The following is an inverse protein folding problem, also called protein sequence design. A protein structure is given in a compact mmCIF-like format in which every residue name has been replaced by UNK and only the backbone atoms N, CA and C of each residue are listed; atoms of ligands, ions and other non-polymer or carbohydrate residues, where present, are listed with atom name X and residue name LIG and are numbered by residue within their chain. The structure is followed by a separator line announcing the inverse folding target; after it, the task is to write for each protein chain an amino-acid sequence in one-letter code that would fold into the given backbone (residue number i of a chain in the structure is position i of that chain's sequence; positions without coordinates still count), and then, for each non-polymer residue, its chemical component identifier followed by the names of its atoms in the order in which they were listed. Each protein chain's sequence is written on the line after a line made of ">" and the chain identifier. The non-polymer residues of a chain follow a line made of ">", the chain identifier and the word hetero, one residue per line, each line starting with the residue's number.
data_IF_809927145300
#
_entry.id   IF_809927145300
#
_cell.length_a   1.000
_cell.length_b   1.000
_cell.length_c   1.000
_cell.angle_alpha   90.00
_cell.angle_beta   90.00
_cell.angle_gamma   90.00
#
_symmetry.space_group_name_H-M   'P 1'
#
loop_
_entity.id
_entity.type
_entity.pdbx_description
1 polymer ?
#
# COMPACT_ATOMS: atom_id res chain seq x y z
N UNK A 1 -13.56 -25.45 22.62
CA UNK A 1 -14.45 -24.02 22.86
C UNK A 1 -13.26 -23.27 21.61
N UNK A 2 -12.54 -23.33 20.56
CA UNK A 2 -11.71 -23.05 19.70
C UNK A 2 -11.68 -22.60 18.86
N UNK A 3 -13.12 -23.41 17.99
CA UNK A 3 -13.09 -23.49 16.72
C UNK A 3 -13.84 -22.24 16.30
N UNK A 4 -14.91 -21.63 16.80
CA UNK A 4 -15.68 -20.37 16.32
C UNK A 4 -14.73 -19.19 16.25
N UNK A 5 -14.13 -18.83 16.95
CA UNK A 5 -12.99 -17.74 16.74
C UNK A 5 -11.90 -18.00 15.64
N UNK A 6 -11.43 -19.68 15.63
CA UNK A 6 -10.77 -19.38 13.85
C UNK A 6 -11.23 -19.38 12.87
N UNK A 7 -12.71 -19.72 12.71
CA UNK A 7 -13.56 -19.72 11.49
C UNK A 7 -13.80 -18.08 11.29
N UNK A 8 -14.10 -17.52 12.24
CA UNK A 8 -14.91 -15.95 12.47
C UNK A 8 -13.76 -15.14 11.60
N UNK A 9 -12.02 -15.44 12.19
CA UNK A 9 -10.89 -14.51 12.00
C UNK A 9 -10.69 -15.13 10.35
N UNK A 10 -11.00 -16.00 9.90
CA UNK A 10 -10.68 -16.79 8.77
C UNK A 10 -11.38 -16.24 7.60
N UNK A 11 -12.82 -15.36 7.63
CA UNK A 11 -13.67 -14.89 7.27
C UNK A 11 -13.66 -13.83 7.13
N UNK A 12 -13.04 -12.98 8.13
CA UNK A 12 -12.84 -11.51 7.92
C UNK A 12 -11.21 -11.54 6.90
N UNK A 13 -10.73 -12.22 7.12
CA UNK A 13 -9.31 -12.79 6.21
C UNK A 13 -9.65 -12.76 4.91
N UNK A 14 -10.66 -13.17 4.26
CA UNK A 14 -10.77 -13.79 3.04
C UNK A 14 -12.08 -11.97 2.31
N UNK A 15 -12.50 -11.70 3.34
CA UNK A 15 -12.97 -10.18 3.00
C UNK A 15 -12.18 -9.43 2.85
N UNK A 16 -11.12 -9.28 3.79
CA UNK A 16 -9.83 -8.57 3.54
C UNK A 16 -8.78 -8.58 2.28
N UNK A 17 -8.61 -9.78 2.35
CA UNK A 17 -8.31 -10.20 0.99
C UNK A 17 -9.00 -9.65 -0.76
N UNK A 18 -10.45 -9.84 -0.39
CA UNK A 18 -11.21 -9.23 -1.52
C UNK A 18 -10.79 -7.79 -1.52
N UNK A 19 -10.79 -7.24 -0.27
CA UNK A 19 -10.89 -5.47 -0.59
C UNK A 19 -9.24 -5.12 -0.93
N UNK A 20 -8.27 -5.78 -0.69
CA UNK A 20 -6.94 -5.37 -0.77
C UNK A 20 -6.96 -6.08 -3.11
N UNK A 21 -7.37 -6.98 -3.04
CA UNK A 21 -7.30 -7.56 -4.58
C UNK A 21 -8.21 -6.29 -5.21
N UNK A 22 -9.12 -5.41 -4.97
CA UNK A 22 -10.37 -4.71 -5.29
C UNK A 22 -9.30 -3.66 -5.52
N UNK A 23 -8.35 -2.93 -3.89
CA UNK A 23 -7.65 -1.61 -4.15
C UNK A 23 -6.50 -2.05 -4.89
N UNK A 24 -5.65 -3.12 -5.02
CA UNK A 24 -4.43 -3.58 -5.75
C UNK A 24 -4.85 -3.30 -7.56
N UNK A 25 -6.50 -3.52 -7.84
CA UNK A 25 -6.70 -3.69 -9.27
C UNK A 25 -7.03 -2.32 -9.61
N UNK A 26 -7.59 -1.33 -9.30
CA UNK A 26 -8.08 0.05 -9.47
C UNK A 26 -7.19 1.13 -9.93
N UNK A 27 -6.03 0.49 -9.80
CA UNK A 27 -4.61 1.71 -10.56
C UNK A 27 -4.72 1.44 -12.29
N UNK A 28 -4.96 0.08 -12.18
CA UNK A 28 -4.96 -0.42 -13.66
C UNK A 28 -6.27 0.28 -14.69
N UNK A 29 -7.80 0.72 -13.50
CA UNK A 29 -8.77 1.04 -14.19
C UNK A 29 -9.04 2.63 -14.71
N UNK A 30 -7.67 3.36 -13.29
CA UNK A 30 -7.14 4.64 -13.57
C UNK A 30 -6.25 4.96 -14.51
N UNK A 31 -5.78 4.27 -15.22
CA UNK A 31 -4.55 4.33 -15.72
C UNK A 31 -4.67 5.20 -17.34
N UNK A 32 -6.16 5.03 -17.85
CA UNK A 32 -6.40 5.96 -18.77
C UNK A 32 -7.12 7.35 -18.56
N UNK A 33 -6.86 7.65 -17.22
CA UNK A 33 -7.09 9.01 -17.06
C UNK A 33 -6.26 9.42 -16.31
N UNK A 34 -5.44 8.96 -15.93
CA UNK A 34 -3.95 9.05 -14.86
C UNK A 34 -2.77 9.70 -16.21
N UNK A 35 -3.07 8.91 -17.53
CA UNK A 35 -2.07 8.70 -18.54
C UNK A 35 -1.37 9.84 -18.95
N UNK A 36 -1.67 11.29 -18.50
CA UNK A 36 -1.50 12.30 -19.03
C UNK A 36 -0.84 13.13 -17.60
N UNK A 37 -1.39 12.69 -16.61
CA UNK A 37 -0.93 13.18 -15.22
C UNK A 37 0.25 12.80 -14.51
N UNK A 38 1.52 14.10 -15.39
CA UNK A 38 2.95 14.05 -14.89
C UNK A 38 2.58 14.18 -13.08
N UNK A 39 3.14 14.00 -12.47
CA UNK A 39 3.28 14.49 -10.97
C UNK A 39 2.34 15.94 -10.41
N UNK A 40 1.44 15.68 -9.94
CA UNK A 40 0.18 16.38 -9.26
C UNK A 40 1.16 17.84 -9.37
N UNK A 41 0.07 18.39 -9.66
CA UNK A 41 0.09 20.10 -8.95
C UNK A 41 -1.38 20.74 -8.44
N UNK A 42 -0.75 21.21 -6.92
CA UNK A 42 -1.45 21.85 -6.39
C UNK A 42 -2.76 23.01 -6.80
N UNK A 43 -2.12 23.40 -8.07
CA UNK A 43 -2.65 24.97 -8.72
C UNK A 43 -3.57 24.37 -9.69
N UNK A 44 -3.97 22.62 -9.60
CA UNK A 44 -5.03 21.95 -10.56
C UNK A 44 -5.39 20.98 -10.22
N UNK A 45 -7.19 21.02 -9.45
CA UNK A 45 -7.63 20.40 -8.40
C UNK A 45 -7.59 19.07 -9.13
N UNK A 46 -8.13 19.08 -10.51
CA UNK A 46 -8.20 17.50 -11.60
C UNK A 46 -6.90 17.01 -11.19
N UNK A 47 -5.44 17.51 -11.38
CA UNK A 47 -4.30 16.32 -11.01
C UNK A 47 -4.07 15.84 -9.70
N UNK A 48 -4.94 16.34 -8.41
CA UNK A 48 -5.15 15.74 -7.40
C UNK A 48 -5.53 13.93 -7.83
N UNK A 49 -6.45 13.55 -8.48
CA UNK A 49 -6.67 12.39 -9.36
C UNK A 49 -5.26 11.42 -9.47
N UNK A 50 -4.57 12.01 -9.15
CA UNK A 50 -2.95 11.39 -9.26
C UNK A 50 -2.57 10.77 -8.20
N UNK A 51 -2.67 11.63 -7.32
CA UNK A 51 -2.70 10.90 -5.94
C UNK A 51 -3.50 9.38 -5.68
N UNK A 52 -4.12 9.34 -6.12
CA UNK A 52 -5.41 7.73 -5.92
C UNK A 52 -4.26 6.58 -6.47
N UNK A 53 -3.39 6.22 -7.62
CA UNK A 53 -2.60 5.23 -7.19
C UNK A 53 -1.27 4.49 -6.58
N UNK A 54 -0.67 5.90 -5.97
CA UNK A 54 -0.20 5.67 -4.74
C UNK A 54 -1.04 5.21 -3.45
N UNK A 55 -2.14 5.35 -3.39
CA UNK A 55 -3.26 5.55 -2.11
C UNK A 55 -3.41 4.23 -2.14
N UNK A 56 -3.75 3.57 -3.09
CA UNK A 56 -4.82 2.33 -3.49
C UNK A 56 -3.67 1.42 -3.39
N UNK A 57 -2.29 2.00 -3.81
CA UNK A 57 -1.08 0.22 -3.83
C UNK A 57 -0.92 0.46 -2.03
N UNK A 58 -0.62 1.46 -1.41
CA UNK A 58 -0.21 1.72 -0.10
C UNK A 58 -1.60 1.14 0.55
N UNK A 59 -2.73 1.15 0.52
CA UNK A 59 -3.82 0.66 1.26
C UNK A 59 -3.79 -0.79 1.31
N UNK A 60 -4.22 -1.31 -0.47
CA UNK A 60 -3.72 -3.15 -0.80
C UNK A 60 -2.77 -3.40 -0.15
N UNK A 61 -1.65 -2.70 -0.19
CA UNK A 61 -0.52 -3.89 0.45
C UNK A 61 -0.75 -3.92 1.94
N UNK A 62 -1.09 -2.32 2.64
CA UNK A 62 -1.40 -3.05 4.11
C UNK A 62 -2.53 -4.18 4.34
N UNK A 63 -3.53 -4.01 3.77
CA UNK A 63 -4.46 -4.85 3.90
C UNK A 63 -4.65 -6.52 3.42
N UNK A 64 -4.08 -6.70 2.49
CA UNK A 64 -3.32 -8.01 2.04
C UNK A 64 -2.81 -8.50 2.91
N UNK A 65 -1.47 -7.65 3.69
CA UNK A 65 -0.71 -8.87 4.66
C UNK A 65 -1.85 -9.14 6.21
N UNK A 66 -1.94 -8.19 6.07
CA UNK A 66 -3.29 -8.00 7.17
C UNK A 66 -4.42 -9.49 6.82
N UNK A 67 -5.41 -9.81 6.04
CA UNK A 67 -5.49 -10.63 5.22
C UNK A 67 -4.99 -11.79 5.19
N UNK A 68 -3.91 -11.52 4.75
CA UNK A 68 -2.72 -13.20 4.60
C UNK A 68 -2.81 -13.86 5.90
N UNK A 69 -2.35 -12.86 7.15
CA UNK A 69 -2.47 -12.58 8.54
C UNK A 69 -3.43 -13.79 8.80
N UNK A 70 -4.70 -12.89 8.49
CA UNK A 70 -6.40 -13.66 9.19
C UNK A 70 -6.84 -14.38 8.84
N UNK A 71 -6.63 -14.76 7.40
CA UNK A 71 -7.05 -16.69 6.75
C UNK A 71 -6.27 -17.47 7.59
N UNK A 72 -4.56 -17.47 7.76
CA UNK A 72 -3.65 -18.21 8.55
C UNK A 72 -4.66 -18.38 10.20
N UNK A 73 -5.63 -17.70 10.45
CA UNK A 73 -6.31 -17.78 11.79
C UNK A 73 -4.95 -16.80 13.08
N UNK A 74 -4.46 -16.01 11.78
CA UNK A 74 -3.18 -14.73 13.39
C UNK A 74 -3.59 -13.65 12.97
N UNK A 75 -3.49 -12.89 13.97
CA UNK A 75 -2.99 -11.39 14.46
C UNK A 75 -1.59 -10.88 13.35
N UNK A 76 -1.41 -10.00 12.30
CA UNK A 76 0.08 -9.43 11.78
C UNK A 76 0.76 -9.05 13.06
N UNK A 77 1.63 -9.87 12.83
CA UNK A 77 3.45 -9.23 13.85
C UNK A 77 3.59 -8.01 13.29
N UNK A 78 4.37 -7.05 14.33
CA UNK A 78 4.93 -5.85 13.71
C UNK A 78 6.07 -6.09 13.06
N UNK A 79 7.02 -7.48 12.86
CA UNK A 79 8.04 -7.46 12.26
C UNK A 79 7.54 -8.31 10.58
N UNK A 80 6.15 -9.19 10.72
CA UNK A 80 5.71 -9.22 9.25
C UNK A 80 5.04 -8.15 8.81
N UNK A 81 4.46 -7.18 9.36
CA UNK A 81 4.20 -5.32 8.46
C UNK A 81 4.97 -5.21 7.72
N UNK A 82 6.71 -5.52 8.48
CA UNK A 82 7.72 -4.82 7.63
C UNK A 82 7.56 -5.26 6.03
N UNK A 83 6.79 -6.13 5.41
CA UNK A 83 6.88 -6.76 4.12
C UNK A 83 5.91 -5.67 3.49
N UNK A 84 5.21 -5.01 4.24
CA UNK A 84 3.83 -3.93 3.50
C UNK A 84 4.69 -3.04 2.85
N UNK A 85 5.73 -1.96 3.19
CA UNK A 85 6.30 -1.11 2.16
C UNK A 85 7.09 -2.39 0.95
N UNK A 86 7.72 -2.90 0.91
CA UNK A 86 7.91 -3.77 -0.08
C UNK A 86 6.98 -4.67 -0.78
N UNK A 87 5.65 -4.92 -0.59
CA UNK A 87 4.79 -5.14 -1.60
C UNK A 87 4.37 -3.91 -1.92
N UNK A 88 4.46 -2.33 -1.87
CA UNK A 88 3.44 -1.47 -1.83
C UNK A 88 5.05 -0.60 -2.97
N UNK A 89 5.98 -1.02 -3.06
CA UNK A 89 6.99 -0.74 -4.12
C UNK A 89 7.02 -1.78 -4.85
N UNK A 90 6.85 -3.48 -5.13
CA UNK A 90 6.53 -4.20 -5.63
C UNK A 90 5.79 -4.21 -7.02
N UNK A 91 4.49 -3.41 -6.40
CA UNK A 91 3.30 -3.37 -7.02
C UNK A 91 3.76 -2.26 -8.02
N UNK A 92 3.76 -1.02 -7.10
CA UNK A 92 4.25 0.20 -7.43
C UNK A 92 5.01 0.24 -8.87
N UNK A 93 5.91 -0.43 -8.80
CA UNK A 93 6.54 -0.98 -9.96
C UNK A 93 6.33 -1.56 -11.60
N UNK A 94 5.40 -2.78 -11.02
CA UNK A 94 4.28 -3.34 -11.75
C UNK A 94 3.46 -2.22 -12.69
N UNK A 95 3.01 -1.66 -11.61
CA UNK A 95 1.85 -0.53 -12.38
C UNK A 95 2.79 -0.05 -13.42
N UNK A 96 3.77 0.48 -13.35
CA UNK A 96 5.36 0.91 -14.00
C UNK A 96 5.51 0.72 -15.17
N UNK A 97 5.25 -0.52 -15.50
CA UNK A 97 5.98 -1.47 -16.78
C UNK A 97 4.46 -1.25 -17.51
N UNK A 98 5.00 -1.08 -18.76
CA UNK A 98 4.36 -1.10 -20.20
C UNK A 98 4.49 -2.33 -20.95
N UNK A 99 3.89 -3.13 -21.01
CA UNK A 99 4.04 -4.30 -21.74
C UNK A 99 2.98 -4.34 -23.57
N UNK A 100 3.60 -3.30 -24.23
CA UNK A 100 2.26 -2.82 -25.34
C UNK A 100 2.45 -4.05 -26.65
N UNK A 101 1.36 -4.40 -27.54
CA UNK A 101 1.70 -5.23 -28.42
C UNK A 101 3.21 -5.06 -29.26
N UNK A 102 3.41 -4.16 -29.65
CA UNK A 102 5.42 -3.81 -30.14
C UNK A 102 6.46 -4.31 -29.23
N UNK A 103 5.76 -4.59 -27.97
CA UNK A 103 7.00 -5.59 -27.06
C UNK A 103 7.48 -7.27 -27.52
N UNK A 104 6.38 -7.74 -28.65
CA UNK A 104 6.28 -9.06 -28.86
C UNK A 104 7.24 -8.97 -30.40
N UNK A 105 7.83 -7.52 -31.35
CA UNK A 105 8.67 -7.40 -32.40
C UNK A 105 9.65 -7.14 -31.81
N UNK A 106 10.08 -6.16 -30.72
CA UNK A 106 11.26 -5.98 -29.81
C UNK A 106 11.09 -5.68 -28.50
N UNK A 107 12.13 -6.32 -27.63
CA UNK A 107 11.71 -6.27 -26.35
C UNK A 107 12.04 -4.98 -25.50
N UNK A 108 11.69 -3.97 -26.01
CA UNK A 108 11.61 -2.19 -25.33
C UNK A 108 10.59 -2.75 -24.04
N UNK A 109 11.26 -2.59 -22.73
CA UNK A 109 10.72 -2.48 -21.54
C UNK A 109 10.23 -1.15 -21.79
N UNK A 110 9.31 -0.60 -21.46
CA UNK A 110 8.73 0.96 -21.19
C UNK A 110 8.45 1.23 -19.71
N UNK A 111 9.26 1.72 -18.82
CA UNK A 111 8.93 2.08 -17.31
C UNK A 111 8.55 3.73 -17.44
N UNK A 112 6.78 4.11 -16.96
CA UNK A 112 6.31 5.06 -17.60
C UNK A 112 7.41 5.75 -16.08
N UNK A 113 7.13 7.36 -16.51
CA UNK A 113 7.93 8.38 -15.45
C UNK A 113 7.13 8.80 -14.56
N UNK A 114 5.52 8.20 -13.82
CA UNK A 114 4.79 8.28 -13.20
C UNK A 114 5.19 6.82 -11.95
N UNK A 115 5.75 6.32 -12.72
CA UNK A 115 6.34 4.72 -11.87
C UNK A 115 7.08 5.09 -10.49
N UNK A 116 8.24 6.15 -10.04
CA UNK A 116 9.07 6.54 -8.82
C UNK A 116 8.02 7.41 -7.75
N UNK A 117 6.68 8.41 -8.86
CA UNK A 117 5.92 8.80 -7.77
C UNK A 117 5.05 7.75 -6.69
N UNK A 118 4.50 6.54 -7.57
CA UNK A 118 3.33 5.84 -7.13
C UNK A 118 4.29 4.69 -6.54
N UNK A 119 5.98 4.53 -6.36
CA UNK A 119 6.62 3.70 -5.11
C UNK A 119 6.76 4.50 -4.46
N UNK A 120 7.23 5.78 -4.54
CA UNK A 120 7.55 6.62 -3.44
C UNK A 120 6.43 6.61 -2.30
N UNK A 121 5.14 7.04 -3.00
CA UNK A 121 3.67 7.13 -2.25
C UNK A 121 3.22 5.69 -1.52
N UNK A 122 3.74 4.61 -2.24
CA UNK A 122 3.44 3.67 -1.74
C UNK A 122 4.12 2.91 -0.78
N UNK A 123 5.37 3.12 -0.58
CA UNK A 123 6.66 2.90 0.13
C UNK A 123 6.46 3.71 1.77
N UNK A 124 5.69 5.05 2.03
CA UNK A 124 5.30 5.50 2.95
C UNK A 124 4.27 5.78 2.98
N UNK A 125 3.08 5.09 2.44
CA UNK A 125 1.65 4.45 3.21
C UNK A 125 2.17 3.20 3.76
N UNK A 126 2.82 2.20 3.02
CA UNK A 126 3.20 1.05 3.54
C UNK A 126 3.63 0.61 5.08
N UNK A 127 4.83 1.64 5.10
CA UNK A 127 5.43 2.14 6.31
C UNK A 127 5.02 2.43 7.45
N UNK A 128 3.51 2.60 7.58
CA UNK A 128 2.48 3.16 8.20
C UNK A 128 2.36 1.77 8.92
N UNK A 129 2.57 0.77 8.57
CA UNK A 129 1.70 -0.31 9.07
C UNK A 129 3.02 -0.92 10.24
N UNK A 130 3.87 -1.19 9.58
CA UNK A 130 5.18 -1.34 11.14
C UNK A 130 5.12 -0.37 12.10
N UNK A 131 5.22 0.96 11.67
CA UNK A 131 5.42 2.06 12.54
C UNK A 131 3.81 1.75 13.38
N UNK A 132 2.40 2.03 13.22
CA UNK A 132 1.27 1.12 14.13
C UNK A 132 1.80 0.28 14.81
N UNK A 133 2.43 -0.84 14.30
CA UNK A 133 1.79 -1.87 14.97
C UNK A 133 3.29 -2.13 16.16
N UNK A 134 4.57 -1.36 15.87
CA UNK A 134 5.61 -1.39 16.44
C UNK A 134 5.20 -0.29 17.29
N UNK A 135 4.75 0.50 17.23
CA UNK A 135 3.65 1.07 18.46
C UNK A 135 2.88 1.28 19.60
N UNK A 136 1.97 0.19 18.99
CA UNK A 136 1.09 -0.70 19.67
C UNK A 136 1.46 -1.45 20.65
N UNK A 137 2.49 -2.09 19.93
CA UNK A 137 2.80 -3.78 20.25
C UNK A 137 4.45 -3.38 21.38
N UNK A 138 4.83 -2.18 21.38
CA UNK A 138 6.42 -1.80 21.81
C UNK A 138 7.34 -2.53 21.15
N UNK A 139 6.89 -3.02 20.02
CA UNK A 139 8.22 -3.67 19.08
C UNK A 139 9.29 -2.39 18.60
N UNK A 140 10.01 -2.08 19.63
CA UNK A 140 10.78 -0.84 18.87
C UNK A 140 12.03 -0.93 17.81
N UNK A 141 11.99 -2.09 17.18
CA UNK A 141 12.74 -2.76 16.13
C UNK A 141 11.75 -2.31 14.93
N UNK A 142 10.55 -2.75 15.11
CA UNK A 142 9.89 -2.83 13.97
C UNK A 142 9.52 -1.15 13.52
N UNK A 143 9.09 -0.55 15.02
CA UNK A 143 8.75 1.03 15.03
C UNK A 143 9.96 1.69 14.05
N UNK A 144 11.24 1.38 14.43
CA UNK A 144 12.51 2.18 14.13
C UNK A 144 12.60 1.89 12.53
N UNK A 145 12.44 0.61 12.24
CA UNK A 145 12.50 0.23 10.54
C UNK A 145 11.53 0.84 9.98
N UNK A 146 10.16 0.70 10.51
CA UNK A 146 9.34 1.05 9.65
C UNK A 146 9.29 2.73 9.75
N UNK A 147 10.18 3.71 10.79
CA UNK A 147 10.23 5.25 10.68
C UNK A 147 10.97 5.40 9.55
N UNK A 148 11.96 4.47 9.44
CA UNK A 148 13.62 4.97 8.69
C UNK A 148 12.94 4.60 7.03
N UNK A 149 12.53 3.88 6.75
CA UNK A 149 11.69 3.28 5.83
C UNK A 149 10.52 4.59 5.35
N UNK A 150 9.95 4.77 5.95
CA UNK A 150 9.21 6.13 5.94
C UNK A 150 9.52 7.36 5.37
N UNK A 151 11.21 8.03 6.09
CA UNK A 151 11.96 8.50 5.81
C UNK A 151 13.15 8.65 4.24
N UNK A 152 12.99 7.14 4.20
CA UNK A 152 13.72 6.68 2.87
C UNK A 152 12.58 7.40 1.72
N UNK A 153 11.44 6.71 1.86
CA UNK A 153 10.47 6.68 0.74
C UNK A 153 10.20 8.47 0.59
N UNK A 154 10.45 9.27 1.61
CA UNK A 154 9.72 10.34 1.08
C UNK A 154 11.05 11.42 1.03
N UNK A 155 12.44 11.00 1.18
CA UNK A 155 14.08 11.45 0.67
C UNK A 155 14.24 10.91 -1.05
N UNK A 156 13.44 10.16 -1.08
CA UNK A 156 13.94 9.52 -2.85
C UNK A 156 12.02 9.78 -3.54
N UNK A 157 11.46 10.39 -2.97
CA UNK A 157 10.27 11.04 -3.84
C UNK A 157 10.34 12.14 -4.65
N UNK A 158 9.45 11.79 -5.50
CA UNK A 158 10.76 13.54 -6.86
C UNK A 158 9.49 14.26 -6.78
N UNK A 159 8.17 14.15 -5.69
CA UNK A 159 6.88 15.31 -5.35
C UNK A 159 7.16 14.83 -4.02
N UNK A 160 7.58 15.43 -2.89
CA UNK A 160 7.68 14.70 -1.34
C UNK A 160 6.72 14.69 -0.70
N UNK A 161 6.22 16.15 -0.52
CA UNK A 161 4.79 16.70 -0.18
C UNK A 161 3.61 15.50 -0.32
N UNK A 162 3.18 15.46 -1.81
CA UNK A 162 2.18 15.03 -2.56
C UNK A 162 2.14 13.56 -2.17
N UNK A 163 3.72 12.82 -2.63
CA UNK A 163 3.65 11.51 -2.00
C UNK A 163 3.71 11.21 -0.80
N UNK A 164 4.00 11.44 0.10
CA UNK A 164 3.61 11.71 1.75
C UNK A 164 2.22 11.70 1.77
N UNK A 165 1.50 13.02 0.99
CA UNK A 165 -0.03 13.19 1.26
C UNK A 165 -0.76 11.45 0.49
N UNK A 166 -0.73 11.20 -0.41
CA UNK A 166 -1.10 10.23 -1.08
C UNK A 166 -0.63 8.82 0.06
N UNK A 167 0.37 8.77 0.46
CA UNK A 167 0.82 7.35 1.56
C UNK A 167 -0.03 7.43 2.58
N UNK A 168 -0.02 8.82 2.87
CA UNK A 168 -0.67 8.98 4.49
C UNK A 168 -2.55 8.54 3.73
N UNK A 169 -3.04 9.28 3.59
CA UNK A 169 -4.32 8.97 2.53
C UNK A 169 -4.43 7.16 2.80
N UNK A 170 -3.63 6.52 1.87
CA UNK A 170 -3.71 5.47 1.69
C UNK A 170 -3.66 4.44 2.34
N UNK A 171 -1.96 4.54 3.00
CA UNK A 171 -2.17 3.26 4.52
C UNK A 171 -2.71 3.71 5.87
N UNK A 172 -3.17 5.04 5.70
CA UNK A 172 -3.58 5.97 7.18
C UNK A 172 -5.13 5.23 7.34
N UNK A 173 -6.13 5.70 5.59
CA UNK A 173 -7.52 5.16 5.80
C UNK A 173 -7.44 3.09 6.26
N UNK A 174 -6.90 2.71 5.48
CA UNK A 174 -6.33 1.31 5.61
C UNK A 174 -6.26 1.04 7.16
N UNK A 175 -5.06 1.65 7.86
CA UNK A 175 -5.20 1.30 9.37
C UNK A 175 -6.44 1.25 10.14
N UNK A 176 -7.30 2.46 9.42
CA UNK A 176 -8.37 2.97 10.50
C UNK A 176 -9.18 1.92 10.08
N UNK A 177 -9.78 1.46 8.60
CA UNK A 177 -10.63 0.55 8.26
C UNK A 177 -10.17 -0.98 9.15
N UNK A 178 -8.77 -1.47 8.91
CA UNK A 178 -8.33 -2.21 10.20
C UNK A 178 -8.87 -2.17 11.50
N UNK A 179 -8.78 -0.88 12.23
CA UNK A 179 -9.31 -0.63 13.44
C UNK A 179 -10.74 -0.76 13.52
N UNK A 180 -11.57 -1.22 12.43
CA UNK A 180 -12.88 -1.59 12.63
C UNK A 180 -13.33 -2.56 12.06
N UNK A 181 -12.53 -3.46 11.18
CA UNK A 181 -12.54 -4.42 10.72
C UNK A 181 -11.92 -5.45 11.74
N UNK A 182 -10.57 -5.51 12.24
CA UNK A 182 -9.90 -6.42 13.11
C UNK A 182 -8.91 -5.60 13.75
N UNK A 183 -10.10 -5.32 14.95
CA UNK A 183 -9.89 -4.45 16.28
C UNK A 183 -8.94 -4.80 16.98
N UNK A 184 -8.75 -6.46 17.19
CA UNK A 184 -7.74 -7.60 18.32
C UNK A 184 -6.13 -7.03 17.53
N UNK A 185 -6.41 -6.91 16.29
CA UNK A 185 -4.77 -7.19 15.48
C UNK A 185 -4.45 -5.85 15.62
N UNK A 186 -5.26 -4.62 15.36
CA UNK A 186 -4.80 -3.11 15.33
C UNK A 186 -5.14 -2.13 16.11
N UNK A 187 -6.12 -2.16 17.32
CA UNK A 187 -6.12 -1.07 18.16
C UNK A 187 -4.76 -1.22 18.89
N UNK A 188 -4.72 0.22 19.70
CA UNK A 188 -3.85 0.02 21.07
C UNK A 188 -4.21 -0.72 22.11
#
# INVERSE_FOLDING_TARGET
>A
MTSDTSVSRRALGAVQLVIAALLLAQPLALRSVTADAAIPALAEPRSLIGLAPPALVAAGAVTLLSGIAAVRGRTLSPRASLASPLVGVAVGVALGVDVGPAAVSVPALRVSGVTPFVVAGAAIGGSLAPVVLGATREDTIALLAGAVLLFVGVGLAPAPALALAAGLLGGGLAIALLWTLDAEGWRP
#
